data_IF_035399790545
#
_entry.id   IF_035399790545
#
_cell.length_a   1.000
_cell.length_b   1.000
_cell.length_c   1.000
_cell.angle_alpha   90.00
_cell.angle_beta   90.00
_cell.angle_gamma   90.00
#
_symmetry.space_group_name_H-M   'P 1'
#
loop_
_entity.id
_entity.type
_entity.pdbx_description
1 polymer ?
#
# COMPACT_ATOMS: atom_id res chain seq x y z
N UNK A 1 -6.26 2.34 -16.34
CA UNK A 1 -6.12 3.71 -16.14
C UNK A 1 -6.27 3.74 -14.61
N UNK A 2 -5.25 4.54 -13.88
CA UNK A 2 -5.22 4.70 -12.60
C UNK A 2 -6.08 5.76 -11.97
N UNK A 3 -6.81 5.68 -10.16
CA UNK A 3 -7.75 6.39 -9.91
C UNK A 3 -7.13 7.05 -9.02
N UNK A 4 -6.07 7.90 -8.70
CA UNK A 4 -4.98 8.19 -7.23
C UNK A 4 -5.88 8.81 -6.77
N UNK A 5 -5.87 8.41 -5.42
CA UNK A 5 -6.09 9.36 -4.24
C UNK A 5 -4.86 9.68 -3.87
N UNK A 6 -5.15 10.84 -2.90
CA UNK A 6 -4.15 12.18 -2.38
C UNK A 6 -4.12 11.69 -1.19
N UNK A 7 -2.65 11.44 -0.11
CA UNK A 7 -2.55 11.10 0.59
C UNK A 7 -3.64 11.99 2.22
N UNK A 8 -3.49 12.96 2.09
CA UNK A 8 -4.08 14.08 2.56
C UNK A 8 -5.54 13.99 2.59
N UNK A 9 -6.01 13.43 1.57
CA UNK A 9 -7.62 12.87 1.43
C UNK A 9 -8.31 11.62 2.21
N UNK A 10 -6.70 10.85 2.31
CA UNK A 10 -7.05 9.58 3.17
C UNK A 10 -6.61 9.71 4.91
N UNK A 11 -5.82 11.21 5.44
CA UNK A 11 -5.67 10.52 6.94
C UNK A 11 -7.19 11.33 7.92
N UNK A 12 -8.20 11.43 7.16
CA UNK A 12 -9.15 12.54 7.90
C UNK A 12 -10.04 10.92 7.94
N UNK A 13 -10.18 10.71 9.00
CA UNK A 13 -11.13 9.62 9.60
C UNK A 13 -12.98 10.00 9.27
N UNK A 14 -13.03 11.32 8.84
CA UNK A 14 -14.26 11.96 8.74
C UNK A 14 -14.56 11.58 7.51
N UNK A 15 -13.78 11.71 6.56
CA UNK A 15 -13.74 11.67 4.66
C UNK A 15 -13.58 9.91 4.09
N UNK A 16 -13.67 9.14 5.26
CA UNK A 16 -13.16 7.51 4.78
C UNK A 16 -14.50 6.57 4.64
N UNK A 17 -14.93 6.30 3.08
CA UNK A 17 -15.55 5.51 2.27
C UNK A 17 -14.86 4.16 2.75
N UNK A 18 -15.02 3.34 3.62
CA UNK A 18 -14.40 2.06 3.78
C UNK A 18 -15.09 0.95 2.52
N UNK A 19 -15.65 1.65 1.60
CA UNK A 19 -16.54 0.54 0.61
C UNK A 19 -15.89 1.00 -0.62
N UNK A 20 -14.96 1.92 -0.50
CA UNK A 20 -14.78 2.56 -2.06
C UNK A 20 -12.93 1.74 -1.88
N UNK A 21 -13.23 2.02 -3.40
CA UNK A 21 -11.62 1.41 -3.75
C UNK A 21 -10.91 2.38 -4.49
N UNK A 22 -9.55 2.91 -4.30
CA UNK A 22 -8.99 3.34 -5.41
C UNK A 22 -7.32 2.85 -4.77
N UNK A 23 -6.73 3.85 -6.20
CA UNK A 23 -5.15 3.74 -5.99
C UNK A 23 -4.06 4.67 -5.23
N UNK A 24 -3.19 3.96 -4.79
CA UNK A 24 -1.89 5.14 -4.64
C UNK A 24 -0.59 4.99 -4.66
N UNK A 25 0.13 5.79 -5.18
CA UNK A 25 1.45 5.88 -5.26
C UNK A 25 2.40 6.27 -4.23
N UNK A 26 3.62 5.55 -4.18
CA UNK A 26 4.45 5.91 -3.00
C UNK A 26 5.46 5.62 -3.01
N UNK A 27 6.46 5.97 -2.29
CA UNK A 27 7.79 5.30 -1.79
C UNK A 27 7.56 4.50 -0.66
N UNK A 28 7.66 3.34 -0.56
CA UNK A 28 8.23 2.48 0.61
C UNK A 28 9.10 2.89 1.25
N UNK A 29 9.07 3.42 2.34
CA UNK A 29 10.20 3.86 3.77
C UNK A 29 10.01 2.86 4.85
N UNK A 30 9.35 2.05 4.88
CA UNK A 30 9.35 0.65 5.59
C UNK A 30 8.84 -0.26 5.24
N UNK A 31 9.33 -1.32 5.43
CA UNK A 31 8.79 -2.77 5.55
C UNK A 31 8.82 -3.73 6.83
N UNK A 32 7.66 -4.00 7.74
CA UNK A 32 7.69 -4.60 8.80
C UNK A 32 7.86 -5.95 8.88
N UNK A 33 8.26 -6.90 9.88
CA UNK A 33 7.93 -8.38 9.85
C UNK A 33 6.72 -8.66 9.76
N UNK A 34 6.58 -9.69 8.63
CA UNK A 34 5.72 -10.74 8.43
C UNK A 34 5.02 -11.46 9.85
N UNK A 35 3.49 -11.15 10.02
CA UNK A 35 2.89 -11.61 11.26
C UNK A 35 1.80 -12.39 10.35
N UNK A 36 1.09 -13.67 11.83
CA UNK A 36 0.41 -14.17 11.49
C UNK A 36 -1.03 -13.64 12.63
N UNK A 37 -2.17 -13.78 11.92
CA UNK A 37 -3.65 -13.84 12.65
C UNK A 37 -4.41 -14.72 12.35
N UNK A 38 -4.86 -15.29 13.51
CA UNK A 38 -6.38 -16.16 13.13
C UNK A 38 -7.59 -15.13 12.82
N UNK A 39 -7.90 -15.74 11.18
CA UNK A 39 -9.41 -15.11 11.02
C UNK A 39 -10.34 -15.99 10.66
N UNK A 40 -11.32 -16.57 11.20
CA UNK A 40 -12.51 -17.29 10.90
C UNK A 40 -11.82 -18.40 11.15
N UNK A 41 -10.67 -18.88 12.17
CA UNK A 41 -10.40 -20.29 12.37
C UNK A 41 -9.19 -20.73 11.17
N UNK A 42 -8.83 -19.91 10.56
CA UNK A 42 -7.77 -19.97 9.68
C UNK A 42 -6.84 -18.73 10.25
N UNK A 43 -5.23 -18.68 9.98
CA UNK A 43 -4.04 -18.16 10.28
C UNK A 43 -3.88 -17.61 8.73
N UNK A 44 -3.92 -16.67 8.43
CA UNK A 44 -3.58 -15.75 7.19
C UNK A 44 -2.33 -14.75 8.11
N UNK A 45 -1.45 -14.36 6.88
CA UNK A 45 -0.54 -14.01 7.06
C UNK A 45 -0.73 -12.70 6.50
N UNK A 46 0.17 -11.89 7.37
CA UNK A 46 -0.19 -10.60 7.03
C UNK A 46 1.39 -9.48 7.24
N UNK A 47 1.18 -8.46 6.32
CA UNK A 47 2.89 -7.55 6.85
C UNK A 47 2.36 -5.90 6.64
N UNK A 48 2.91 -4.88 7.48
CA UNK A 48 2.94 -3.79 7.43
C UNK A 48 3.59 -2.95 6.27
N UNK A 49 3.61 -2.23 6.05
CA UNK A 49 4.15 -1.19 5.26
C UNK A 49 3.86 0.34 5.51
N UNK A 50 4.76 0.64 5.15
CA UNK A 50 4.54 2.40 5.33
C UNK A 50 5.38 3.08 3.88
N UNK A 51 4.09 4.28 3.29
CA UNK A 51 4.05 4.76 1.56
C UNK A 51 4.18 6.12 2.68
N UNK A 52 5.44 6.86 1.65
CA UNK A 52 5.30 8.12 1.51
C UNK A 52 5.15 9.10 0.25
N UNK A 53 4.34 9.89 0.46
CA UNK A 53 4.28 10.79 -1.11
C UNK A 53 5.16 11.64 -1.00
N UNK A 54 4.99 12.68 -2.45
CA UNK A 54 5.92 13.95 -2.40
C UNK A 54 6.21 15.07 -1.39
N UNK A 55 5.07 15.33 -0.73
CA UNK A 55 5.17 15.75 0.50
C UNK A 55 5.56 15.35 1.67
N UNK A 56 6.15 14.28 1.62
CA UNK A 56 6.15 13.19 2.70
C UNK A 56 5.68 12.98 4.11
N UNK A 57 3.94 13.30 3.68
CA UNK A 57 3.02 11.98 4.01
C UNK A 57 3.20 10.67 4.12
N UNK A 58 3.47 10.45 5.37
CA UNK A 58 3.29 8.84 5.25
C UNK A 58 1.77 8.51 5.96
N UNK A 59 1.61 6.83 5.21
CA UNK A 59 0.63 6.39 5.15
C UNK A 59 0.72 5.04 5.54
N UNK A 60 0.46 3.94 6.32
CA UNK A 60 0.27 2.64 6.30
C UNK A 60 -0.73 1.96 6.05
N UNK A 61 -0.08 0.43 5.49
CA UNK A 61 -1.25 0.16 4.42
C UNK A 61 -0.68 -1.84 4.87
N UNK A 62 -1.36 -2.23 5.39
CA UNK A 62 -1.40 -3.85 5.92
C UNK A 62 -2.32 -4.57 4.51
N UNK A 63 -1.02 -5.52 4.42
CA UNK A 63 -0.85 -6.35 3.07
C UNK A 63 -1.17 -7.57 3.48
N UNK A 64 -2.31 -8.53 2.58
CA UNK A 64 -2.34 -9.93 3.58
C UNK A 64 -2.27 -11.04 2.41
N UNK A 65 -2.64 -11.98 3.18
CA UNK A 65 -2.39 -13.44 2.31
C UNK A 65 -0.99 -13.41 1.65
N UNK A 66 -1.51 -13.70 -0.29
CA UNK A 66 -0.46 -13.66 -1.21
C UNK A 66 0.43 -12.13 -1.04
N UNK A 67 -0.17 -11.06 -0.86
CA UNK A 67 0.58 -9.83 -1.37
C UNK A 67 1.50 -9.91 0.06
N UNK A 68 1.74 -10.65 1.15
CA UNK A 68 2.79 -10.83 1.49
C UNK A 68 3.97 -11.34 1.06
N UNK A 69 4.09 -12.17 0.30
CA UNK A 69 5.23 -12.79 -0.77
C UNK A 69 5.54 -11.59 -1.74
N UNK A 70 4.71 -11.04 -2.64
CA UNK A 70 4.50 -10.09 -3.62
C UNK A 70 5.08 -9.20 -2.95
N UNK A 71 5.41 -8.42 -1.78
CA UNK A 71 5.90 -6.89 -1.31
C UNK A 71 7.97 -7.85 -0.61
N UNK A 72 7.37 -9.07 -0.12
CA UNK A 72 9.06 -9.28 0.15
C UNK A 72 9.73 -9.86 -1.47
N UNK A 73 9.32 -10.23 -2.09
CA UNK A 73 9.68 -10.12 -3.69
C UNK A 73 10.36 -8.98 -4.07
N UNK A 74 9.52 -8.13 -4.07
CA UNK A 74 9.70 -6.51 -4.31
C UNK A 74 10.75 -6.01 -3.02
N UNK A 75 10.83 -6.05 -2.36
CA UNK A 75 11.98 -5.78 -1.29
C UNK A 75 13.29 -6.48 -1.55
N UNK A 76 13.45 -7.87 -2.05
CA UNK A 76 14.49 -8.72 -2.57
C UNK A 76 15.01 -7.97 -4.02
N UNK A 77 13.89 -7.63 -4.42
CA UNK A 77 14.31 -6.77 -5.94
C UNK A 77 15.14 -5.10 -6.02
N UNK A 78 14.84 -4.49 -4.69
CA UNK A 78 15.18 -3.37 -4.58
C UNK A 78 16.41 -3.02 -5.28
N UNK A 79 16.61 -2.32 -6.74
CA UNK A 79 17.93 -1.88 -7.53
C UNK A 79 18.39 -0.52 -6.71
N UNK A 80 19.29 0.18 -7.00
CA UNK A 80 19.85 1.09 -7.41
C UNK A 80 18.58 2.51 -7.51
N UNK A 81 18.03 3.26 -6.89
CA UNK A 81 17.02 4.14 -6.72
C UNK A 81 15.81 3.84 -5.79
N UNK A 82 15.04 5.30 -5.66
CA UNK A 82 13.75 4.92 -4.43
C UNK A 82 12.95 4.04 -4.84
N UNK A 83 12.54 3.12 -4.22
CA UNK A 83 11.54 1.59 -3.57
C UNK A 83 10.03 2.43 -4.23
N UNK A 84 9.45 2.53 -5.30
CA UNK A 84 8.00 3.05 -5.26
C UNK A 84 7.64 2.16 -5.70
N UNK A 85 6.05 1.73 -5.49
CA UNK A 85 5.27 1.45 -5.63
C UNK A 85 3.33 1.80 -6.07
N UNK A 86 3.05 1.15 -6.19
CA UNK A 86 1.41 1.62 -6.72
C UNK A 86 0.37 0.78 -6.10
N UNK A 87 -0.22 0.59 -5.51
CA UNK A 87 -1.11 0.01 -4.65
C UNK A 87 -2.27 0.48 -5.47
N UNK A 88 -2.76 -0.76 -6.10
CA UNK A 88 -4.48 -0.32 -7.40
C UNK A 88 -5.42 -1.39 -6.31
N UNK A 89 -6.53 -0.38 -6.51
CA UNK A 89 -7.59 -1.35 -5.77
C UNK A 89 -7.20 -0.97 -4.75
N UNK A 90 -6.67 -0.78 -3.76
CA UNK A 90 -6.77 -0.90 -2.30
C UNK A 90 -7.81 0.10 -1.45
N UNK A 91 -8.12 -0.08 -0.30
CA UNK A 91 -9.19 0.76 0.38
C UNK A 91 -8.45 1.06 1.86
N UNK A 92 -9.55 2.16 2.33
CA UNK A 92 -8.72 2.41 3.66
C UNK A 92 -9.81 1.74 5.10
N UNK A 93 -9.52 1.67 5.85
CA UNK A 93 -10.35 1.31 6.71
C UNK A 93 -10.20 2.22 8.37
N UNK A 94 -10.86 2.28 9.24
CA UNK A 94 -10.30 2.44 10.28
C UNK A 94 -10.10 1.78 11.33
N UNK A 95 -8.94 1.73 11.85
CA UNK A 95 -8.39 1.12 12.75
C UNK A 95 -7.39 1.92 14.14
N UNK A 96 -8.20 1.34 15.49
CA UNK A 96 -7.40 2.52 16.41
C UNK A 96 -7.74 4.14 16.31
N UNK A 97 -8.52 4.87 15.68
CA UNK A 97 -9.22 5.80 15.38
C UNK A 97 -8.24 6.92 14.32
N UNK A 98 -7.56 5.60 13.92
CA UNK A 98 -6.80 5.98 12.20
C UNK A 98 -6.70 5.57 11.65
N UNK A 99 -7.29 6.14 9.99
CA UNK A 99 -7.22 5.24 8.76
C UNK A 99 -5.79 4.64 8.25
N UNK A 100 -5.96 3.60 8.23
CA UNK A 100 -5.00 2.65 8.11
C UNK A 100 -5.52 1.89 6.35
N UNK A 101 -4.29 2.11 5.25
CA UNK A 101 -4.85 1.36 4.24
C UNK A 101 -4.86 -0.34 4.37
N UNK A 102 -5.51 -0.80 3.46
CA UNK A 102 -5.58 -2.66 3.45
C UNK A 102 -5.79 -2.62 1.95
N UNK A 103 -5.18 -4.28 1.56
CA UNK A 103 -5.69 -4.54 0.43
C UNK A 103 -6.84 -5.41 0.32
N UNK A 104 -7.24 -5.23 -0.92
CA UNK A 104 -8.94 -6.08 -1.23
C UNK A 104 -8.61 -6.91 -1.47
N UNK A 105 -9.40 -8.14 -0.91
CA UNK A 105 -9.30 -9.52 -1.14
C UNK A 105 -9.42 -9.72 -2.44
N UNK A 106 -8.45 -10.46 -3.21
CA UNK A 106 -8.00 -11.20 -4.91
C UNK A 106 -8.37 -9.61 -5.51
N UNK A 107 -7.93 -7.89 -5.56
CA UNK A 107 -8.20 -7.54 -6.25
C UNK A 107 -7.18 -6.55 -6.60
N UNK A 108 -6.72 -6.25 -5.37
CA UNK A 108 -5.96 -4.88 -5.09
C UNK A 108 -4.08 -5.33 -5.83
N UNK A 109 -3.55 -5.06 -7.05
CA UNK A 109 -2.60 -5.37 -7.56
C UNK A 109 -1.62 -4.53 -6.79
N UNK A 110 -0.16 -4.75 -7.15
CA UNK A 110 0.90 -4.17 -6.36
C UNK A 110 1.88 -3.96 -7.92
N UNK A 111 2.39 -2.68 -8.24
CA UNK A 111 2.97 -2.43 -9.70
C UNK A 111 4.46 -1.95 -8.85
N UNK A 112 5.56 -1.91 -9.35
CA UNK A 112 6.66 -1.58 -9.58
C UNK A 112 7.82 -1.37 -10.54
N UNK A 113 7.22 -1.59 -12.04
CA UNK A 113 8.26 -1.82 -12.53
C UNK A 113 8.06 -0.53 -13.21
N UNK A 114 9.69 -0.02 -13.84
CA UNK A 114 10.25 1.28 -14.33
C UNK A 114 9.49 1.56 -15.71
N UNK A 115 8.45 0.37 -15.93
CA UNK A 115 8.12 1.03 -17.60
C UNK A 115 6.73 1.59 -17.38
N UNK A 116 6.33 1.70 -16.25
CA UNK A 116 4.58 2.33 -15.58
C UNK A 116 5.25 3.82 -15.81
N UNK A 117 4.49 4.58 -16.16
CA UNK A 117 4.72 6.18 -16.70
C UNK A 117 4.54 7.08 -15.36
N UNK A 118 3.46 6.43 -14.48
CA UNK A 118 3.48 7.15 -12.90
C UNK A 118 4.27 6.70 -11.98
N UNK A 119 5.02 5.64 -12.17
CA UNK A 119 6.34 5.44 -11.65
C UNK A 119 7.32 6.11 -11.55
N UNK A 120 7.86 6.33 -13.21
CA UNK A 120 8.85 7.09 -13.56
C UNK A 120 8.99 8.12 -13.34
N UNK A 121 7.70 9.09 -12.94
CA UNK A 121 7.42 10.39 -12.95
C UNK A 121 7.79 10.45 -11.32
N UNK A 122 7.32 9.66 -10.49
CA UNK A 122 6.87 9.61 -8.92
C UNK A 122 8.33 9.91 -8.92
N UNK A 123 9.47 8.85 -9.38
CA UNK A 123 11.04 8.95 -9.36
C UNK A 123 11.54 10.39 -9.99
N UNK A 124 11.18 10.68 -10.69
CA UNK A 124 12.00 12.01 -11.26
C UNK A 124 11.67 13.37 -10.22
N UNK A 125 10.88 13.01 -9.59
CA UNK A 125 10.60 14.41 -8.37
C UNK A 125 11.96 14.22 -7.07
#
# INVERSE_FOLDING_TARGET
MFNFRSFDTLVDPNNLDETHLFDIIGKVVEIHGVQEREFQGKNVRLIEIVLEDLSGQQLSCTLWGDYVDEILVFEANIKAGPPVIILQLCRGKLFNDKVVLSTSFDTTQIHYLDTIPAIVEFKSQ
#
